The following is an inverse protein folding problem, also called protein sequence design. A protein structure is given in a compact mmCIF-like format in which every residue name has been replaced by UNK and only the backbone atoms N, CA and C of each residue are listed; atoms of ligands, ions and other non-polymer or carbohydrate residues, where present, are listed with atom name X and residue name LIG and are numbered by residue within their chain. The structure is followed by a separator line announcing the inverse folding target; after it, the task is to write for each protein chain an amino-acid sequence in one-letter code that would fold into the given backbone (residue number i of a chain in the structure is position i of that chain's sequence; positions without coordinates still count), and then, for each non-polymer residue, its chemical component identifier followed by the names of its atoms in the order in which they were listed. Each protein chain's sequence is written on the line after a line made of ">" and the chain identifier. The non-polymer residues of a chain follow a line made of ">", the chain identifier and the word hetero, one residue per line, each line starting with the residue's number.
data_IF_801432257618
#
_entry.id   IF_801432257618
#
_cell.length_a   1.000
_cell.length_b   1.000
_cell.length_c   1.000
_cell.angle_alpha   90.00
_cell.angle_beta   90.00
_cell.angle_gamma   90.00
#
_symmetry.space_group_name_H-M   'P 1'
#
loop_
_entity.id
_entity.type
_entity.pdbx_description
1 polymer ?
#
# COMPACT_ATOMS: atom_id res chain seq x y z
N UNK A 1 19.03 11.82 5.45
CA UNK A 1 19.14 10.28 6.48
C UNK A 1 20.30 9.21 6.06
N UNK A 2 20.95 8.65 6.24
CA UNK A 2 22.00 7.65 6.18
C UNK A 2 21.02 6.33 5.40
N UNK A 3 21.38 5.89 3.76
CA UNK A 3 20.77 4.83 3.27
C UNK A 3 20.65 3.42 4.57
N UNK A 4 21.95 3.65 5.71
CA UNK A 4 21.48 2.63 6.56
C UNK A 4 20.31 2.70 7.39
N UNK A 5 19.56 3.80 8.09
CA UNK A 5 18.31 3.88 8.58
C UNK A 5 17.62 3.78 8.23
N UNK A 6 17.82 3.74 6.49
CA UNK A 6 16.15 3.41 5.67
C UNK A 6 15.89 1.82 5.76
N UNK A 7 16.70 1.54 5.42
CA UNK A 7 17.29 -0.15 5.53
C UNK A 7 16.60 -0.79 6.97
N UNK A 8 17.30 -0.64 7.73
CA UNK A 8 16.99 -1.15 9.31
C UNK A 8 15.26 -1.12 9.33
N UNK A 9 14.88 0.24 8.93
CA UNK A 9 13.47 0.84 8.97
C UNK A 9 12.62 -0.17 8.00
N UNK A 10 13.19 -0.18 7.31
CA UNK A 10 12.77 -1.02 6.13
C UNK A 10 12.21 -2.81 6.49
N UNK A 11 13.04 -3.42 7.05
CA UNK A 11 13.41 -4.82 7.61
C UNK A 11 12.32 -5.22 8.53
N UNK A 12 12.68 -3.95 9.57
CA UNK A 12 11.38 -3.99 10.70
C UNK A 12 9.92 -4.19 10.33
N UNK A 13 9.67 -3.03 9.51
CA UNK A 13 8.17 -2.54 8.66
C UNK A 13 7.75 -4.05 8.07
N UNK A 14 9.09 -4.68 7.32
CA UNK A 14 8.09 -6.19 6.55
C UNK A 14 8.08 -7.15 7.65
N UNK A 15 8.87 -7.23 8.79
CA UNK A 15 8.67 -8.30 9.83
C UNK A 15 7.50 -7.80 10.34
N UNK A 16 7.03 -6.67 10.74
CA UNK A 16 5.65 -6.32 11.42
C UNK A 16 4.69 -6.49 10.49
N UNK A 17 4.66 -6.66 8.82
CA UNK A 17 3.71 -6.83 7.94
C UNK A 17 3.18 -8.31 7.89
N UNK A 18 4.83 -9.10 8.03
CA UNK A 18 5.10 -10.66 8.25
C UNK A 18 4.29 -11.26 9.66
N UNK A 19 4.20 -11.13 10.48
CA UNK A 19 3.71 -10.90 11.91
C UNK A 19 2.15 -10.61 11.63
N UNK A 20 1.61 -9.69 11.21
CA UNK A 20 0.52 -9.09 11.14
C UNK A 20 0.15 -10.67 9.97
N UNK A 21 0.29 -10.49 8.76
CA UNK A 21 -0.29 -11.53 7.59
C UNK A 21 -0.46 -13.40 8.49
N UNK A 22 0.66 -13.33 9.52
CA UNK A 22 0.62 -15.05 10.33
C UNK A 22 0.09 -14.97 11.19
N UNK A 23 -0.45 -13.75 11.67
CA UNK A 23 -1.42 -13.83 13.29
C UNK A 23 -2.72 -13.28 12.54
N UNK A 24 -2.99 -13.20 11.14
CA UNK A 24 -4.36 -12.31 11.00
C UNK A 24 -5.32 -13.39 11.34
N UNK A 25 -6.39 -13.69 11.83
CA UNK A 25 -7.35 -14.82 12.01
C UNK A 25 -8.63 -14.01 11.05
N UNK A 26 -8.76 -14.42 10.13
CA UNK A 26 -10.64 -14.17 9.49
C UNK A 26 -11.69 -14.78 9.99
N UNK A 27 -11.65 -15.58 10.90
CA UNK A 27 -12.91 -16.22 11.36
C UNK A 27 -13.91 -15.04 12.13
N UNK A 28 -13.26 -13.84 12.73
CA UNK A 28 -13.68 -13.16 13.59
C UNK A 28 -14.08 -11.95 12.49
N UNK A 29 -14.58 -11.94 10.86
CA UNK A 29 -14.65 -11.05 9.84
C UNK A 29 -15.68 -10.22 10.04
N UNK A 30 -16.54 -10.44 10.82
CA UNK A 30 -18.03 -9.59 11.18
C UNK A 30 -17.58 -8.63 12.28
N UNK A 31 -16.50 -8.24 12.87
CA UNK A 31 -15.82 -7.59 13.58
C UNK A 31 -14.22 -7.07 13.35
N UNK A 32 -14.20 -7.17 11.90
CA UNK A 32 -12.88 -6.83 11.60
C UNK A 32 -13.42 -5.81 10.37
N UNK A 33 -12.50 -4.74 10.26
CA UNK A 33 -12.58 -3.59 9.33
C UNK A 33 -10.62 -3.08 8.98
N UNK A 34 -10.63 -2.65 7.83
CA UNK A 34 -9.51 -1.80 7.71
C UNK A 34 -8.69 -1.00 9.04
N UNK A 35 -9.30 0.08 9.43
CA UNK A 35 -9.03 0.27 11.45
C UNK A 35 -8.10 -0.73 12.33
N UNK A 36 -8.88 -1.99 12.28
CA UNK A 36 -8.38 -3.26 12.80
C UNK A 36 -6.82 -3.47 12.21
N UNK A 37 -6.79 -3.58 11.17
CA UNK A 37 -5.44 -3.84 10.31
C UNK A 37 -4.77 -2.30 10.95
N UNK A 38 -5.14 -1.33 10.68
CA UNK A 38 -4.02 -0.32 11.01
C UNK A 38 -3.62 0.04 12.50
N UNK A 39 -4.84 -0.38 13.69
CA UNK A 39 -3.97 -0.51 14.64
C UNK A 39 -3.48 -2.01 15.27
N UNK A 40 -3.70 -3.05 14.47
CA UNK A 40 -2.13 -3.88 14.57
C UNK A 40 -1.17 -3.49 14.35
N UNK A 41 -1.23 -3.40 13.39
CA UNK A 41 -0.02 -3.06 12.39
C UNK A 41 0.88 -1.74 13.47
N UNK A 42 0.25 -0.68 13.28
CA UNK A 42 1.17 0.35 14.53
C UNK A 42 1.75 -0.55 15.87
N UNK A 43 0.35 -1.18 16.64
CA UNK A 43 1.23 -1.48 17.60
C UNK A 43 1.97 -2.22 17.20
N UNK A 44 2.62 -3.13 16.23
CA UNK A 44 3.20 -4.04 15.79
C UNK A 44 4.67 -3.42 15.77
N UNK A 45 4.55 -1.79 14.69
CA UNK A 45 5.94 -1.42 14.05
C UNK A 45 6.13 -0.63 15.61
N UNK A 46 5.25 -0.18 16.55
CA UNK A 46 5.60 0.10 17.64
C UNK A 46 6.57 -0.58 18.98
N UNK A 47 6.03 -1.76 18.76
CA UNK A 47 6.64 -2.59 19.44
C UNK A 47 8.45 -3.19 18.80
N UNK A 48 8.28 -3.43 17.55
CA UNK A 48 9.09 -3.86 16.96
C UNK A 48 10.20 -2.45 16.79
N UNK A 49 9.94 -1.35 16.64
CA UNK A 49 10.65 0.14 16.16
C UNK A 49 10.72 1.03 17.36
N UNK A 50 10.09 0.66 18.37
CA UNK A 50 9.87 2.10 19.45
C UNK A 50 9.14 3.05 18.35
N UNK A 51 8.64 3.11 17.36
CA UNK A 51 8.24 3.91 16.30
C UNK A 51 6.87 4.66 17.09
N UNK A 52 6.65 5.84 17.46
CA UNK A 52 5.54 6.54 17.45
C UNK A 52 4.52 6.96 17.25
N UNK A 53 3.79 7.93 17.06
CA UNK A 53 2.99 8.91 16.40
C UNK A 53 3.30 10.23 16.62
N UNK A 54 4.21 10.57 17.68
CA UNK A 54 4.53 12.10 18.25
C UNK A 54 5.83 12.80 17.32
N UNK A 55 5.16 13.23 16.52
CA UNK A 55 6.05 13.58 15.24
C UNK A 55 7.19 14.82 16.33
N UNK A 56 7.54 15.29 15.22
CA UNK A 56 9.32 15.94 15.22
C UNK A 56 10.20 15.70 16.16
N UNK A 57 11.10 15.47 16.45
CA UNK A 57 12.43 15.71 17.39
C UNK A 57 14.03 15.64 15.85
N UNK A 58 14.71 16.66 17.03
CA UNK A 58 15.65 17.73 15.79
C UNK A 58 16.73 16.23 16.11
N UNK A 59 16.91 14.94 16.58
CA UNK A 59 17.68 14.14 16.99
C UNK A 59 17.54 12.83 15.52
N UNK A 60 16.86 13.44 14.09
CA UNK A 60 17.17 12.35 13.50
C UNK A 60 16.16 11.04 13.32
N UNK A 61 15.27 11.15 14.21
CA UNK A 61 14.56 9.99 14.59
C UNK A 61 13.44 9.63 13.07
N UNK A 62 13.20 8.79 12.85
CA UNK A 62 11.79 7.78 11.84
C UNK A 62 11.25 8.44 12.53
N UNK A 63 9.80 8.71 11.57
CA UNK A 63 8.67 9.04 12.64
C UNK A 63 7.10 8.23 11.75
N UNK A 64 6.63 7.63 12.00
CA UNK A 64 5.30 7.11 11.49
C UNK A 64 4.07 8.25 11.11
N UNK A 65 3.88 8.36 10.39
CA UNK A 65 2.83 9.53 10.10
C UNK A 65 1.31 8.99 9.33
N UNK A 66 0.56 8.68 10.30
CA UNK A 66 -0.73 7.97 9.48
C UNK A 66 -1.76 9.67 8.94
N UNK A 67 -2.56 8.46 7.94
CA UNK A 67 -3.58 8.85 6.73
C UNK A 67 -2.27 10.18 6.28
N UNK A 68 -1.28 9.93 5.67
CA UNK A 68 -0.24 10.90 4.70
C UNK A 68 -0.69 11.36 3.36
N UNK A 69 -0.80 12.76 3.53
CA UNK A 69 -1.50 13.24 2.00
C UNK A 69 -0.21 13.23 0.51
N UNK A 70 -1.11 13.28 -0.37
CA UNK A 70 0.29 12.91 -1.47
C UNK A 70 0.60 14.81 -1.69
N UNK A 71 -1.18 15.66 -1.33
CA UNK A 71 -1.24 17.02 -1.66
C UNK A 71 -1.78 17.31 -0.75
N UNK A 72 -0.88 18.37 0.02
CA UNK A 72 -1.81 19.36 1.11
C UNK A 72 -0.94 20.81 0.93
N UNK A 73 -1.41 21.70 0.40
CA UNK A 73 -1.07 23.07 -0.05
C UNK A 73 -0.23 23.70 1.25
N UNK A 74 -1.16 23.77 2.73
CA UNK A 74 -1.04 23.94 3.68
C UNK A 74 0.27 23.58 4.26
N UNK A 75 0.52 22.13 4.17
CA UNK A 75 1.55 21.62 4.63
C UNK A 75 3.14 21.84 3.72
N UNK A 76 2.89 22.72 2.54
CA UNK A 76 3.68 22.71 2.05
C UNK A 76 3.91 21.10 0.57
N UNK A 77 2.76 20.30 0.82
CA UNK A 77 2.85 18.83 -0.13
C UNK A 77 2.14 19.37 -1.28
N UNK A 78 3.17 19.39 -2.49
CA UNK A 78 2.68 19.60 -3.71
C UNK A 78 3.09 18.51 -4.93
N UNK A 79 2.85 17.12 -3.99
CA UNK A 79 3.25 16.08 -4.65
C UNK A 79 2.09 15.50 -6.01
N UNK A 80 1.49 14.25 -5.35
CA UNK A 80 0.48 13.59 -6.46
C UNK A 80 -1.18 14.10 -6.20
N UNK A 81 -1.80 14.18 -7.30
CA UNK A 81 -3.02 14.42 -7.54
C UNK A 81 -3.76 13.21 -8.38
N UNK A 82 -5.14 12.95 -7.98
CA UNK A 82 -6.25 12.14 -8.43
C UNK A 82 -7.37 12.54 -8.93
N UNK A 83 -7.78 12.36 -10.19
CA UNK A 83 -8.96 12.50 -11.12
C UNK A 83 -9.86 10.84 -10.78
N UNK A 84 -11.00 10.89 -10.51
CA UNK A 84 -11.78 9.98 -11.01
C UNK A 84 -12.17 10.08 -12.00
N UNK A 85 -12.23 8.96 -12.90
CA UNK A 85 -13.03 8.85 -14.13
C UNK A 85 -13.84 7.94 -14.29
N UNK A 86 -15.24 8.34 -14.96
CA UNK A 86 -16.34 7.42 -14.93
C UNK A 86 -15.67 5.90 -15.82
N UNK A 87 -16.01 4.94 -14.95
CA UNK A 87 -15.98 3.45 -15.30
C UNK A 87 -14.72 3.36 -15.68
N UNK A 88 -13.65 3.79 -15.02
CA UNK A 88 -12.04 3.46 -15.07
C UNK A 88 -11.75 4.21 -14.16
N UNK A 89 -12.25 4.56 -12.61
CA UNK A 89 -11.21 4.70 -11.89
C UNK A 89 -10.96 5.85 -11.36
N UNK A 90 -9.64 5.50 -10.56
CA UNK A 90 -8.83 7.10 -10.29
C UNK A 90 -7.72 7.02 -11.37
N UNK A 91 -7.12 8.19 -12.11
CA UNK A 91 -6.10 8.50 -12.79
C UNK A 91 -5.38 9.38 -11.81
N UNK A 92 -3.61 9.35 -11.78
CA UNK A 92 -2.85 10.62 -11.87
C UNK A 92 -3.42 11.15 -13.11
N UNK A 93 -3.16 13.01 -12.09
CA UNK A 93 -3.52 14.21 -12.84
C UNK A 93 -2.69 15.22 -12.20
N UNK A 94 -2.41 16.46 -13.26
CA UNK A 94 -1.31 17.68 -13.09
C UNK A 94 -1.88 18.47 -11.96
N UNK A 95 -0.74 18.72 -11.08
CA UNK A 95 -1.37 19.77 -9.97
C UNK A 95 -2.02 20.96 -10.33
N UNK A 96 -2.25 21.26 -11.75
CA UNK A 96 -2.42 22.94 -11.98
C UNK A 96 -4.25 22.64 -12.36
N UNK A 97 -4.63 21.50 -12.00
CA UNK A 97 -6.18 21.40 -12.22
C UNK A 97 -6.94 21.64 -10.96
N UNK A 98 -7.88 22.58 -10.66
CA UNK A 98 -9.07 22.78 -9.60
C UNK A 98 -9.78 21.96 -9.05
N UNK A 99 -10.31 21.03 -10.07
CA UNK A 99 -10.68 19.55 -9.73
C UNK A 99 -10.29 18.56 -8.72
N UNK A 100 -9.11 18.50 -8.34
CA UNK A 100 -8.67 17.41 -8.22
C UNK A 100 -8.31 17.40 -6.60
N UNK A 101 -8.01 16.36 -6.21
CA UNK A 101 -7.76 15.83 -4.18
C UNK A 101 -6.56 15.09 -4.57
N UNK A 102 -5.75 15.33 -3.41
CA UNK A 102 -4.68 14.29 -3.23
C UNK A 102 -5.16 13.02 -2.92
N UNK A 103 -4.25 11.89 -2.82
CA UNK A 103 -4.75 10.60 -2.14
C UNK A 103 -4.06 10.81 -0.72
N UNK A 104 -4.39 9.76 -0.17
CA UNK A 104 -4.22 9.52 1.61
C UNK A 104 -3.40 7.94 1.22
N UNK A 105 -1.96 8.15 1.83
CA UNK A 105 -1.36 6.91 2.40
C UNK A 105 -1.84 6.68 3.91
N UNK A 106 -2.29 5.28 4.31
CA UNK A 106 -2.62 5.29 5.31
C UNK A 106 -1.32 5.38 6.50
N UNK A 107 -0.23 4.75 6.52
CA UNK A 107 1.29 4.95 6.81
C UNK A 107 2.29 5.55 6.17
N UNK A 108 2.72 6.88 6.17
CA UNK A 108 3.76 7.27 5.98
C UNK A 108 5.27 6.95 7.13
N UNK A 109 6.72 6.62 6.56
CA UNK A 109 7.58 6.82 7.10
C UNK A 109 8.95 7.29 7.46
N UNK A 110 9.33 8.39 8.18
CA UNK A 110 10.68 9.30 7.71
C UNK A 110 9.61 10.78 7.96
N UNK A 111 10.91 11.56 7.55
CA UNK A 111 10.65 13.44 7.51
C UNK A 111 9.07 13.37 6.88
N UNK A 112 8.15 14.34 7.89
CA UNK A 112 6.93 14.50 7.20
C UNK A 112 6.62 15.03 5.64
N UNK A 113 7.64 16.05 5.47
CA UNK A 113 7.74 16.95 4.00
C UNK A 113 8.41 15.42 3.22
N UNK A 114 8.72 14.66 3.52
CA UNK A 114 9.46 13.68 2.55
C UNK A 114 9.81 12.48 3.29
N UNK A 115 8.55 11.55 3.34
CA UNK A 115 8.74 10.34 4.02
C UNK A 115 9.28 9.18 3.28
N UNK A 116 10.05 8.10 3.31
CA UNK A 116 10.48 7.40 2.66
C UNK A 116 10.07 5.72 2.54
N UNK A 117 9.29 5.42 3.24
CA UNK A 117 8.56 4.26 3.25
C UNK A 117 6.78 5.13 2.95
N UNK A 118 6.24 4.36 2.32
CA UNK A 118 5.07 4.86 1.82
C UNK A 118 4.07 3.25 2.28
N UNK A 119 2.71 2.84 2.73
CA UNK A 119 2.05 2.21 3.36
C UNK A 119 0.83 1.97 3.12
N UNK A 120 -0.17 1.14 2.85
CA UNK A 120 -1.25 0.65 2.24
C UNK A 120 -1.98 -0.57 2.90
N UNK A 121 -3.01 -0.01 3.18
CA UNK A 121 -3.82 -1.28 3.88
C UNK A 121 -4.74 -1.47 3.11
N UNK A 122 -5.57 -2.52 2.49
CA UNK A 122 -7.15 -2.13 2.30
C UNK A 122 -7.73 -3.91 3.01
N UNK A 123 -8.77 -3.51 3.35
CA UNK A 123 -9.47 -5.07 3.91
C UNK A 123 -11.14 -4.69 3.14
N UNK A 124 -11.36 -6.06 2.76
CA UNK A 124 -12.84 -6.09 1.87
C UNK A 124 -13.17 -7.45 2.28
N UNK A 125 -14.30 -8.22 2.22
CA UNK A 125 -15.10 -9.01 1.93
C UNK A 125 -15.33 -9.37 0.41
N UNK A 126 -14.52 -10.24 -0.13
CA UNK A 126 -14.63 -10.38 -1.68
C UNK A 126 -13.73 -9.46 -2.43
N UNK A 127 -13.36 -9.59 -3.51
CA UNK A 127 -12.23 -9.03 -4.31
C UNK A 127 -12.97 -7.33 -4.79
N UNK A 128 -11.92 -6.68 -4.90
CA UNK A 128 -12.53 -5.26 -4.85
C UNK A 128 -11.47 -4.73 -5.80
N UNK A 129 -11.23 -4.51 -7.53
CA UNK A 129 -10.23 -4.54 -8.05
C UNK A 129 -9.70 -2.93 -7.87
N UNK A 130 -10.73 -1.46 -7.89
CA UNK A 130 -10.15 -0.55 -7.85
C UNK A 130 -10.02 -0.20 -6.43
N UNK A 131 -9.89 -1.05 -5.40
CA UNK A 131 -9.21 -0.14 -4.22
C UNK A 131 -7.59 -0.54 -4.87
N UNK A 132 -7.14 -1.93 -4.95
CA UNK A 132 -5.78 -2.21 -5.18
C UNK A 132 -5.42 -1.78 -6.17
N UNK A 133 -5.70 -0.85 -7.23
CA UNK A 133 -5.43 -0.51 -8.23
C UNK A 133 -5.28 0.76 -7.45
N UNK A 134 -6.02 1.77 -7.01
CA UNK A 134 -5.66 2.58 -6.55
C UNK A 134 -4.97 2.65 -5.50
N UNK A 135 -4.68 2.21 -4.48
CA UNK A 135 -3.06 1.77 -3.57
C UNK A 135 -1.93 1.58 -4.87
N UNK A 136 -1.76 0.96 -5.80
CA UNK A 136 -0.88 0.98 -6.38
C UNK A 136 -0.48 2.34 -7.46
N UNK A 137 -1.54 2.65 -7.53
CA UNK A 137 -1.10 4.57 -8.10
C UNK A 137 -0.79 5.15 -6.65
N UNK A 138 -1.07 5.31 -5.64
CA UNK A 138 -0.53 6.15 -4.62
C UNK A 138 1.18 5.88 -4.38
N UNK A 139 1.50 4.46 -4.39
CA UNK A 139 2.50 4.27 -3.80
C UNK A 139 3.52 3.85 -4.92
N UNK A 140 3.34 4.18 -6.56
CA UNK A 140 4.18 3.80 -7.60
C UNK A 140 3.89 5.65 -8.31
N UNK A 141 3.46 6.29 -8.24
CA UNK A 141 3.32 7.42 -8.84
C UNK A 141 4.97 8.01 -7.99
N UNK A 142 5.50 8.75 -9.20
CA UNK A 142 6.91 9.00 -9.15
C UNK A 142 7.26 10.59 -8.39
N UNK A 143 5.95 11.17 -8.20
CA UNK A 143 5.98 12.34 -7.70
C UNK A 143 6.19 12.03 -6.03
N UNK A 144 5.02 11.29 -5.50
CA UNK A 144 5.70 10.71 -4.30
C UNK A 144 6.82 10.36 -4.07
N UNK A 145 7.78 10.74 -2.56
CA UNK A 145 8.57 10.61 -2.18
C UNK A 145 9.33 9.29 -1.78
N UNK A 146 8.63 8.09 -2.19
CA UNK A 146 8.84 7.00 -1.50
C UNK A 146 9.80 5.92 -1.88
N UNK A 147 11.04 5.57 -1.27
CA UNK A 147 12.03 4.68 -2.00
C UNK A 147 12.21 3.20 -1.28
N UNK A 148 10.76 3.16 -0.18
CA UNK A 148 10.37 1.56 -0.46
C UNK A 148 8.65 1.66 -0.14
N UNK A 149 8.31 0.63 -0.52
CA UNK A 149 6.64 0.57 -0.76
C UNK A 149 6.31 -0.48 0.14
N UNK A 150 4.86 -0.42 0.92
CA UNK A 150 4.03 -1.80 1.55
C UNK A 150 2.61 -1.63 1.16
N UNK A 151 2.57 -2.70 0.69
CA UNK A 151 0.78 -3.15 0.51
C UNK A 151 0.31 -3.89 1.29
N UNK A 152 -0.67 -4.08 2.08
CA UNK A 152 -1.05 -5.67 2.41
C UNK A 152 -2.58 -5.51 2.02
N UNK A 153 -3.06 -6.38 1.28
CA UNK A 153 -4.56 -6.01 0.27
C UNK A 153 -5.33 -6.98 1.19
N UNK A 154 -6.25 -7.31 2.58
CA UNK A 154 -7.01 -8.23 2.89
C UNK A 154 -8.61 -8.43 2.20
N UNK A 155 -8.39 -9.81 1.73
CA UNK A 155 -9.55 -10.53 0.72
C UNK A 155 -10.22 -11.54 1.51
N UNK A 156 -11.16 -11.12 2.46
CA UNK A 156 -12.03 -12.04 3.44
C UNK A 156 -12.85 -13.24 2.39
N UNK A 157 -13.10 -14.32 2.99
CA UNK A 157 -13.68 -15.11 2.55
C UNK A 157 -14.27 -16.06 3.29
N UNK A 158 -15.52 -15.42 4.01
CA UNK A 158 -16.45 -15.68 4.92
C UNK A 158 -17.08 -17.53 4.45
N UNK A 159 -17.12 -17.84 3.41
CA UNK A 159 -17.51 -18.94 2.46
C UNK A 159 -16.61 -20.13 1.98
N UNK A 160 -14.90 -19.87 2.05
CA UNK A 160 -14.09 -20.78 1.73
C UNK A 160 -13.06 -19.99 0.50
N UNK A 161 -11.86 -20.53 0.24
CA UNK A 161 -10.85 -19.65 -1.01
C UNK A 161 -11.78 -20.51 -2.14
N UNK A 162 -11.25 -19.12 -3.08
CA UNK A 162 -11.66 -19.38 -4.68
C UNK A 162 -10.91 -20.65 -4.82
N UNK A 163 -12.20 -21.55 -5.92
CA UNK A 163 -11.29 -22.67 -6.40
C UNK A 163 -12.07 -23.04 -7.80
N UNK A 164 -11.36 -23.40 -8.51
CA UNK A 164 -11.71 -23.99 -9.84
C UNK A 164 -11.76 -22.49 -10.72
N UNK A 165 -12.86 -22.28 -11.57
CA UNK A 165 -12.94 -21.17 -12.38
C UNK A 165 -13.33 -19.62 -11.57
N UNK A 166 -13.08 -20.33 -10.34
CA UNK A 166 -13.59 -18.75 -9.30
C UNK A 166 -12.34 -18.35 -8.83
N UNK A 167 -10.87 -19.52 -8.62
CA UNK A 167 -9.99 -19.12 -8.86
C UNK A 167 -8.98 -18.16 -10.02
N UNK A 168 -9.49 -18.92 -11.01
CA UNK A 168 -8.70 -18.33 -12.19
C UNK A 168 -9.48 -16.60 -12.38
N UNK A 169 -10.69 -16.85 -12.38
CA UNK A 169 -11.33 -15.02 -12.33
C UNK A 169 -10.73 -14.36 -11.49
N UNK A 170 -10.29 -14.55 -9.86
CA UNK A 170 -9.97 -14.06 -8.85
C UNK A 170 -8.40 -13.73 -8.94
N UNK A 171 -7.45 -14.50 -9.97
CA UNK A 171 -6.47 -14.24 -10.46
C UNK A 171 -6.25 -13.28 -11.41
N UNK A 172 -6.73 -13.76 -12.59
CA UNK A 172 -6.90 -12.82 -13.43
C UNK A 172 -7.29 -11.51 -12.97
N UNK A 173 -8.49 -11.25 -11.71
CA UNK A 173 -8.81 -9.94 -11.39
C UNK A 173 -7.62 -9.45 -10.19
N UNK A 174 -6.48 -9.67 -9.89
CA UNK A 174 -5.58 -9.21 -9.30
C UNK A 174 -4.45 -8.59 -10.42
N UNK A 175 -4.05 -9.66 -11.59
CA UNK A 175 -3.07 -9.28 -12.49
C UNK A 175 -3.91 -7.85 -13.38
N UNK A 176 -5.20 -7.76 -13.58
CA UNK A 176 -5.90 -7.22 -14.20
C UNK A 176 -5.52 -5.56 -13.28
N UNK A 177 -5.51 -6.03 -12.09
CA UNK A 177 -5.17 -4.29 -11.48
C UNK A 177 -3.77 -3.55 -11.70
N UNK A 178 -2.88 -4.58 -11.33
CA UNK A 178 -1.16 -4.58 -11.81
C UNK A 178 -1.14 -3.95 -13.09
N UNK A 179 -1.75 -4.42 -14.52
CA UNK A 179 -1.97 -4.09 -15.50
C UNK A 179 -2.60 -2.76 -15.80
N UNK A 180 -3.13 -1.86 -14.95
CA UNK A 180 -4.15 -0.83 -14.91
C UNK A 180 -3.65 0.18 -14.46
N UNK A 181 -2.67 -0.23 -13.10
CA UNK A 181 -2.16 0.45 -12.22
C UNK A 181 -0.77 0.72 -13.01
N UNK A 182 -0.11 0.41 -13.47
CA UNK A 182 1.13 0.17 -14.79
C UNK A 182 0.80 1.08 -15.71
N UNK A 183 0.01 0.68 -16.59
CA UNK A 183 -0.74 1.62 -17.88
C UNK A 183 -1.35 3.05 -17.35
N UNK A 184 -1.74 3.48 -16.31
CA UNK A 184 -2.20 4.82 -15.93
C UNK A 184 -1.19 5.18 -15.56
N UNK A 185 0.24 4.85 -14.44
CA UNK A 185 1.81 5.50 -14.64
C UNK A 185 2.25 5.58 -15.91
N UNK A 186 2.18 5.21 -16.79
CA UNK A 186 3.30 4.82 -17.64
C UNK A 186 2.54 6.20 -18.88
N UNK A 187 1.20 6.45 -19.08
CA UNK A 187 0.07 7.42 -19.53
C UNK A 187 0.70 8.89 -19.09
N UNK A 188 1.10 9.07 -17.95
CA UNK A 188 1.88 10.28 -17.28
C UNK A 188 2.85 11.29 -18.70
N UNK A 189 3.76 10.24 -19.30
CA UNK A 189 4.91 10.56 -19.75
C UNK A 189 5.95 11.12 -19.02
N UNK A 190 5.82 11.07 -17.62
CA UNK A 190 6.92 11.16 -16.63
C UNK A 190 7.76 10.08 -16.33
N UNK A 191 8.51 9.41 -17.94
CA UNK A 191 9.09 8.44 -17.19
C UNK A 191 11.16 8.75 -17.16
N UNK A 192 11.59 9.46 -15.94
CA UNK A 192 12.99 8.95 -16.05
C UNK A 192 13.40 9.41 -14.33
N UNK A 193 13.71 8.15 -13.68
CA UNK A 193 14.39 8.44 -12.84
C UNK A 193 13.47 8.74 -11.45
N UNK A 194 12.64 7.69 -10.96
CA UNK A 194 12.86 6.90 -9.57
C UNK A 194 12.11 5.77 -9.71
N UNK A 195 12.39 4.36 -9.99
CA UNK A 195 11.17 3.74 -9.51
C UNK A 195 12.00 3.16 -7.82
N UNK A 196 10.57 3.18 -7.15
CA UNK A 196 10.91 2.38 -5.81
C UNK A 196 11.90 1.45 -5.56
N UNK A 197 12.91 1.81 -4.80
CA UNK A 197 13.88 0.47 -4.61
C UNK A 197 13.52 -0.98 -4.28
N UNK A 198 12.02 -0.45 -3.32
CA UNK A 198 12.01 -1.94 -2.67
C UNK A 198 10.40 -1.98 -2.38
N UNK A 199 10.03 -2.59 -3.26
CA UNK A 199 8.66 -2.69 -3.08
C UNK A 199 7.80 -4.42 -1.92
N UNK A 200 6.94 -4.06 -1.76
CA UNK A 200 6.26 -5.35 -0.94
C UNK A 200 5.19 -5.16 -1.12
N UNK A 201 3.62 -5.81 -2.15
CA UNK A 201 3.15 -5.34 -2.33
C UNK A 201 2.19 -6.90 -2.27
N UNK A 202 1.33 -6.98 -1.49
CA UNK A 202 0.62 -8.18 -1.21
C UNK A 202 -0.93 -8.48 -1.72
N UNK A 203 -1.28 -9.37 -2.02
CA UNK A 203 -2.73 -9.30 -1.99
C UNK A 203 -2.97 -10.93 -0.53
N UNK A 204 -3.50 -10.82 -0.07
CA UNK A 204 -3.51 -11.81 1.11
C UNK A 204 -5.39 -12.21 0.60
N UNK A 205 -5.64 -13.82 0.52
CA UNK A 205 -6.89 -14.14 0.63
C UNK A 205 -6.96 -14.57 1.76
N UNK A 206 -7.83 -14.41 2.99
CA UNK A 206 -8.41 -15.28 3.94
C UNK A 206 -9.44 -16.05 3.89
N UNK A 207 -8.98 -17.31 5.00
CA UNK A 207 -10.08 -17.79 5.16
C UNK A 207 -10.18 -18.84 6.42
N UNK A 208 -10.89 -17.83 7.62
CA UNK A 208 -10.65 -18.44 8.63
C UNK A 208 -8.78 -18.41 8.68
N UNK A 209 -8.10 -19.09 9.56
CA UNK A 209 -6.95 -19.05 9.92
C UNK A 209 -5.77 -19.22 9.52
N UNK A 210 -6.60 -19.68 7.67
CA UNK A 210 -5.28 -19.79 6.26
C UNK A 210 -5.73 -18.65 6.07
N UNK A 211 -4.33 -18.48 4.68
CA UNK A 211 -3.93 -17.54 4.08
C UNK A 211 -3.60 -18.26 2.55
N UNK A 212 -3.62 -17.31 1.57
CA UNK A 212 -3.39 -17.61 0.20
C UNK A 212 -2.96 -16.29 -0.51
N UNK A 213 -1.51 -16.42 -0.82
CA UNK A 213 -0.77 -15.01 -0.80
C UNK A 213 -0.45 -14.60 -2.21
N UNK A 214 -0.79 -13.47 -2.95
CA UNK A 214 0.32 -13.20 -4.21
C UNK A 214 0.82 -11.87 -3.81
N UNK A 215 2.02 -11.88 -4.44
CA UNK A 215 3.16 -11.00 -3.96
C UNK A 215 3.65 -10.15 -5.63
N UNK A 216 3.65 -9.35 -5.57
CA UNK A 216 4.11 -8.04 -6.72
C UNK A 216 5.43 -8.41 -7.23
N UNK A 217 5.55 -9.10 -8.66
CA UNK A 217 7.12 -8.74 -9.05
C UNK A 217 6.71 -7.13 -9.75
N UNK A 218 7.27 -6.13 -8.92
CA UNK A 218 7.11 -4.50 -9.40
C UNK A 218 8.10 -4.45 -10.67
N UNK A 219 9.17 -5.53 -11.09
CA UNK A 219 9.74 -5.59 -12.52
C UNK A 219 8.99 -5.93 -13.44
N UNK A 220 7.98 -6.45 -13.61
CA UNK A 220 7.05 -7.38 -14.40
C UNK A 220 5.77 -6.94 -14.28
N UNK A 221 5.58 -6.28 -13.35
CA UNK A 221 3.86 -5.51 -12.80
C UNK A 221 2.90 -7.03 -13.03
N UNK A 222 3.72 -7.85 -12.25
CA UNK A 222 2.56 -9.49 -12.30
C UNK A 222 3.12 -9.96 -10.93
N UNK A 223 1.37 -10.18 -10.29
CA UNK A 223 1.12 -10.71 -9.22
C UNK A 223 1.82 -12.65 -9.16
N UNK A 224 2.97 -12.88 -8.52
CA UNK A 224 2.83 -14.83 -8.30
C UNK A 224 2.54 -15.04 -7.21
N UNK A 225 1.76 -16.02 -7.55
CA UNK A 225 1.22 -16.62 -6.30
C UNK A 225 2.73 -17.62 -5.74
N UNK A 226 2.26 -17.04 -3.88
CA UNK A 226 3.19 -18.28 -3.30
C UNK A 226 2.47 -19.19 -2.91
N UNK A 227 3.06 -20.25 -3.16
CA UNK A 227 2.81 -21.83 -2.89
C UNK A 227 3.11 -21.74 -1.14
N UNK A 228 2.23 -22.50 -0.55
CA UNK A 228 2.82 -22.92 1.13
C UNK A 228 3.11 -24.44 0.83
#
# INVERSE_FOLDING_TARGET
>A
MSRCVAMNAWEKIRSAADCLVNTFDGSVYNQLNERYLHHAFSSLVKHEMGLDYRGYDRDGKLWLHPEWPTFKKIAGLGLAKYRKTEGDGYRPCEITSRQHRGGLIDFAVGEYVRPIIGIEFSFAIGWKRPIVEFDLLKLFDNRTPFECVLSLNFVLRPNGFAGGGGLVKFEAGIQNAAKNASSRLADMKYTADRPCHRADIRIIEVHNDKNRQWVLDSSRWHFVRRNW
#
